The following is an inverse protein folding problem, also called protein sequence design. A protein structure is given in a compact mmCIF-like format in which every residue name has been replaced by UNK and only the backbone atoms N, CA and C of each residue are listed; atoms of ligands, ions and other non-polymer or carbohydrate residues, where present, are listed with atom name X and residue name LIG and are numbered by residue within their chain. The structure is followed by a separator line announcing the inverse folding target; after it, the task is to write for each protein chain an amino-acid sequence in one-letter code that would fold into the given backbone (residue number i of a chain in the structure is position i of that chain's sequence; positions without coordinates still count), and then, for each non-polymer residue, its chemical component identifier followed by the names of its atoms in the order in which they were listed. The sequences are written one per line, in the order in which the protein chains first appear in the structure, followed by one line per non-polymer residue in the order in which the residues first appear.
data_IF_637129383443
#
_entry.id   IF_637129383443
#
_cell.length_a   1.000
_cell.length_b   1.000
_cell.length_c   1.000
_cell.angle_alpha   90.00
_cell.angle_beta   90.00
_cell.angle_gamma   90.00
#
_symmetry.space_group_name_H-M   'P 1'
#
loop_
_entity.id
_entity.type
_entity.pdbx_description
1 polymer ?
#
# COMPACT_ATOMS: atom_id res chain seq x y z
N UNK A 1 -21.08 -8.39 6.80
CA UNK A 1 -20.47 -9.07 6.22
C UNK A 1 -19.16 -9.78 6.89
N UNK A 2 -18.64 -10.79 7.75
CA UNK A 2 -17.51 -11.35 8.24
C UNK A 2 -16.45 -11.34 7.25
N UNK A 3 -15.77 -10.77 7.87
CA UNK A 3 -14.55 -10.01 6.54
C UNK A 3 -13.07 -12.09 7.08
N UNK A 4 -13.57 -12.54 8.03
CA UNK A 4 -12.53 -13.92 8.52
C UNK A 4 -11.20 -13.80 8.29
N UNK A 5 -10.85 -13.05 8.91
CA UNK A 5 -9.52 -12.42 9.12
C UNK A 5 -9.04 -12.66 10.37
N UNK A 6 -10.11 -12.65 11.29
CA UNK A 6 -9.03 -13.18 12.78
C UNK A 6 -8.63 -14.17 12.85
N UNK A 7 -7.22 -13.77 13.24
CA UNK A 7 -5.68 -14.64 13.64
C UNK A 7 -4.93 -14.75 12.50
N UNK A 8 -5.01 -14.46 11.48
CA UNK A 8 -4.48 -14.30 10.07
C UNK A 8 -3.33 -13.16 10.80
N UNK A 9 -2.01 -13.02 9.69
CA UNK A 9 -0.87 -12.33 10.15
C UNK A 9 -0.81 -11.36 8.54
N UNK A 10 -0.45 -10.61 9.01
CA UNK A 10 -0.85 -9.49 7.95
C UNK A 10 0.44 -8.78 8.22
N UNK A 11 1.49 -8.88 7.09
CA UNK A 11 3.28 -7.67 7.27
C UNK A 11 2.24 -6.43 6.25
N UNK A 12 3.21 -5.33 6.76
CA UNK A 12 2.40 -3.93 6.35
C UNK A 12 3.97 -2.85 6.36
N UNK A 13 4.69 -2.90 4.98
CA UNK A 13 5.80 -2.01 4.79
C UNK A 13 5.05 -0.51 4.70
N UNK A 14 5.62 0.38 5.52
CA UNK A 14 5.59 1.76 5.64
C UNK A 14 4.22 2.02 6.38
N UNK A 15 4.20 1.25 7.83
CA UNK A 15 3.17 0.83 8.31
C UNK A 15 3.39 2.46 9.57
N UNK A 16 4.10 3.21 9.43
CA UNK A 16 4.92 3.96 10.73
C UNK A 16 3.60 5.27 10.35
N UNK A 17 3.07 5.28 9.21
CA UNK A 17 2.37 6.55 8.97
C UNK A 17 1.23 6.38 8.02
N UNK A 18 0.82 7.85 8.13
CA UNK A 18 -0.38 7.85 6.67
C UNK A 18 -1.33 6.06 6.33
N UNK A 19 -1.59 5.67 5.23
CA UNK A 19 -2.50 4.58 4.56
C UNK A 19 -1.56 3.17 5.19
N UNK A 20 -0.65 3.15 5.71
CA UNK A 20 0.13 1.69 6.43
C UNK A 20 -0.50 1.86 7.58
N UNK A 21 -0.55 3.03 8.65
CA UNK A 21 -0.65 2.91 9.97
C UNK A 21 -2.06 2.83 9.86
N UNK A 22 -3.25 3.77 8.97
CA UNK A 22 -4.90 2.96 8.71
C UNK A 22 -4.87 1.89 8.55
N UNK A 23 -4.02 1.41 7.37
CA UNK A 23 -4.70 0.09 7.65
C UNK A 23 -3.96 -1.22 8.41
N UNK A 24 -2.77 -0.55 9.76
CA UNK A 24 -2.45 -1.89 10.46
C UNK A 24 -3.62 -1.67 11.29
N UNK A 25 -4.26 -0.49 11.94
CA UNK A 25 -5.35 -0.32 12.80
C UNK A 25 -6.54 -0.91 12.78
N UNK A 26 -7.60 -0.48 11.14
CA UNK A 26 -8.37 -1.66 10.50
C UNK A 26 -8.38 -3.02 10.36
N UNK A 27 -7.25 -3.80 10.27
CA UNK A 27 -6.77 -5.41 10.38
C UNK A 27 -6.84 -5.18 11.76
N UNK A 28 -6.26 -4.63 12.60
CA UNK A 28 -6.07 -5.31 14.15
C UNK A 28 -7.35 -5.46 14.38
N UNK A 29 -8.51 -4.34 14.40
CA UNK A 29 -10.25 -4.20 14.26
C UNK A 29 -10.57 -5.60 14.02
N UNK A 30 -9.94 -5.87 13.03
CA UNK A 30 -10.39 -7.08 12.48
C UNK A 30 -10.03 -8.53 13.45
N UNK A 31 -9.33 -8.63 14.31
CA UNK A 31 -8.87 -9.55 14.87
C UNK A 31 -7.33 -10.33 14.68
N UNK A 32 -6.73 -9.60 13.18
CA UNK A 32 -5.66 -10.25 12.89
C UNK A 32 -3.94 -9.53 13.82
N UNK A 33 -3.06 -10.76 13.79
CA UNK A 33 -1.81 -10.60 14.12
C UNK A 33 -1.28 -9.33 12.96
N UNK A 34 -0.60 -8.48 13.48
CA UNK A 34 -0.15 -7.24 13.01
C UNK A 34 1.58 -7.14 12.91
N UNK A 35 2.04 -6.58 11.97
CA UNK A 35 3.46 -6.76 11.74
C UNK A 35 3.73 -5.27 10.90
N UNK A 36 4.36 -4.37 11.25
CA UNK A 36 4.63 -3.74 10.66
C UNK A 36 6.45 -3.04 10.38
N UNK A 37 6.34 -2.72 9.28
CA UNK A 37 8.14 -1.86 9.08
C UNK A 37 8.26 -0.71 8.09
N UNK A 38 9.32 -0.05 8.58
CA UNK A 38 9.58 1.01 8.12
C UNK A 38 10.90 1.67 8.10
N UNK A 39 11.84 2.67 7.92
CA UNK A 39 13.02 3.72 8.54
C UNK A 39 12.81 4.37 9.76
N UNK A 40 11.76 5.01 9.81
CA UNK A 40 11.95 5.93 10.56
C UNK A 40 10.93 4.82 12.10
N UNK A 41 12.11 4.52 13.09
CA UNK A 41 11.75 4.05 14.08
C UNK A 41 10.99 4.26 15.26
N UNK A 42 11.30 5.76 15.23
CA UNK A 42 10.34 6.89 16.10
C UNK A 42 8.81 6.93 15.65
N UNK A 43 8.43 6.80 14.37
CA UNK A 43 6.99 7.00 13.77
C UNK A 43 6.48 5.75 14.38
N UNK A 44 7.03 4.21 14.02
CA UNK A 44 6.93 3.03 14.18
C UNK A 44 6.46 2.59 16.31
N UNK A 45 7.13 3.39 16.91
CA UNK A 45 7.27 3.26 18.26
C UNK A 45 5.94 3.90 18.40
N UNK A 46 5.55 5.28 18.07
CA UNK A 46 4.66 6.01 18.17
C UNK A 46 3.23 5.44 17.66
N UNK A 47 3.14 4.74 17.03
CA UNK A 47 1.95 3.99 15.93
C UNK A 47 1.89 2.70 16.76
N UNK A 48 2.66 2.31 17.45
CA UNK A 48 2.40 1.20 17.90
C UNK A 48 1.36 1.44 19.45
N UNK A 49 2.13 2.68 20.52
CA UNK A 49 2.28 3.21 21.62
C UNK A 49 0.95 3.88 21.59
N UNK A 50 0.50 3.88 20.43
CA UNK A 50 -1.55 5.00 20.26
C UNK A 50 -2.45 3.12 19.90
N UNK A 51 -1.60 2.04 19.46
CA UNK A 51 -2.51 0.92 18.97
C UNK A 51 -2.44 -0.04 20.27
N UNK A 52 -1.53 0.35 21.09
CA UNK A 52 -1.20 -0.20 22.57
C UNK A 52 -2.31 0.34 23.73
N UNK A 53 -2.05 1.70 23.73
CA UNK A 53 -3.36 2.33 24.52
C UNK A 53 -5.05 1.88 23.77
N UNK A 54 -5.25 1.56 22.70
CA UNK A 54 -6.49 1.01 22.34
C UNK A 54 -6.94 -0.40 22.60
N UNK A 55 -5.81 -1.03 23.02
CA UNK A 55 -5.55 -2.66 23.67
C UNK A 55 -5.43 -3.57 22.47
N UNK A 56 -4.55 -2.97 21.50
CA UNK A 56 -4.19 -4.17 20.53
C UNK A 56 -2.85 -3.87 20.39
N UNK A 57 -2.03 -5.27 20.00
CA UNK A 57 -0.46 -5.18 20.36
C UNK A 57 -0.20 -5.24 18.98
N UNK A 58 0.86 -4.84 18.74
CA UNK A 58 1.33 -4.54 16.87
C UNK A 58 3.06 -4.85 17.30
N UNK A 59 3.49 -6.02 16.05
CA UNK A 59 4.95 -5.66 16.06
C UNK A 59 5.55 -4.51 14.98
N UNK A 60 6.58 -4.18 15.48
CA UNK A 60 7.42 -3.47 14.61
C UNK A 60 8.73 -3.64 14.84
N UNK A 61 9.02 -3.77 13.46
CA UNK A 61 10.81 -3.51 12.97
C UNK A 61 10.99 -2.31 12.48
N UNK A 62 12.24 -1.70 12.67
CA UNK A 62 13.00 -0.78 12.03
C UNK A 62 13.71 -1.94 10.41
N UNK A 63 13.37 -1.43 9.30
CA UNK A 63 13.59 -2.00 7.90
C UNK A 63 13.93 -0.64 6.71
N UNK A 64 14.71 -0.86 6.05
CA UNK A 64 14.92 -0.10 4.88
C UNK A 64 14.17 -1.14 3.61
N UNK A 65 12.90 -0.88 3.08
CA UNK A 65 12.40 -2.06 2.39
C UNK A 65 13.38 -1.96 0.82
N UNK A 66 14.19 -1.64 0.77
CA UNK A 66 15.60 -1.53 -0.60
C UNK A 66 16.23 -2.19 -0.13
N UNK A 67 16.48 -2.88 0.96
CA UNK A 67 17.28 -3.71 1.21
C UNK A 67 16.73 -5.38 1.70
N UNK A 68 17.19 -5.84 0.86
CA UNK A 68 16.53 -7.42 0.84
C UNK A 68 16.61 -7.90 1.51
N UNK A 69 17.80 -8.32 1.91
CA UNK A 69 18.15 -9.23 3.39
C UNK A 69 17.61 -8.68 4.91
N UNK A 70 17.47 -7.63 4.99
CA UNK A 70 16.72 -6.64 5.91
C UNK A 70 15.33 -7.12 5.82
N UNK A 71 14.58 -6.72 5.05
CA UNK A 71 12.92 -7.50 4.50
C UNK A 71 12.83 -9.20 5.23
N UNK A 72 13.40 -9.59 4.15
CA UNK A 72 13.46 -10.85 4.68
C UNK A 72 13.81 -11.54 5.80
N UNK A 73 14.81 -10.86 6.51
CA UNK A 73 14.85 -11.22 8.06
C UNK A 73 13.58 -10.70 8.85
N UNK A 74 12.93 -9.57 8.50
CA UNK A 74 11.42 -9.53 9.55
C UNK A 74 10.82 -10.20 9.29
N UNK A 75 10.67 -10.77 7.88
CA UNK A 75 9.38 -11.66 7.66
C UNK A 75 9.89 -13.22 8.09
N UNK A 76 10.97 -13.23 8.53
CA UNK A 76 11.21 -14.59 9.47
C UNK A 76 10.87 -14.52 10.89
N UNK A 77 10.65 -13.15 10.66
CA UNK A 77 10.96 -12.54 12.94
C UNK A 77 9.66 -12.94 12.47
N UNK A 78 8.93 -12.16 11.80
CA UNK A 78 7.49 -12.37 11.90
C UNK A 78 6.76 -13.49 12.16
N UNK A 79 7.64 -14.86 10.64
CA UNK A 79 6.87 -16.14 11.15
C UNK A 79 7.21 -16.68 12.41
N UNK A 80 8.43 -16.48 12.65
CA UNK A 80 8.89 -16.99 13.95
C UNK A 80 7.66 -16.83 15.44
N UNK A 81 7.23 -15.34 15.12
CA UNK A 81 6.34 -14.81 16.49
C UNK A 81 4.88 -15.01 16.05
N UNK A 82 4.33 -15.61 14.64
CA UNK A 82 2.73 -15.16 14.55
C UNK A 82 2.86 -16.94 13.80
N UNK A 83 4.19 -17.63 13.63
CA UNK A 83 3.33 -18.90 12.98
C UNK A 83 3.64 -19.37 11.26
N UNK A 84 2.64 -17.81 11.03
CA UNK A 84 2.44 -17.69 9.19
C UNK A 84 2.70 -16.47 8.86
N UNK A 85 2.73 -16.02 7.48
CA UNK A 85 2.55 -14.98 6.76
C UNK A 85 0.71 -15.03 5.70
N UNK A 86 -0.04 -14.27 6.27
CA UNK A 86 -1.37 -14.63 5.24
C UNK A 86 -1.42 -13.24 4.79
N UNK A 87 -0.95 -12.07 4.77
CA UNK A 87 -1.43 -11.09 4.26
C UNK A 87 -0.29 -10.13 4.23
N UNK A 88 0.08 -9.90 2.77
CA UNK A 88 1.32 -8.96 2.73
C UNK A 88 1.05 -7.88 2.01
N UNK A 89 1.06 -6.33 2.57
CA UNK A 89 1.06 -5.25 1.75
C UNK A 89 2.25 -4.12 1.73
N UNK A 90 2.50 -4.74 0.25
CA UNK A 90 3.54 -3.27 0.20
C UNK A 90 3.13 -1.76 -0.32
N UNK A 91 3.52 -1.14 0.51
CA UNK A 91 2.78 -0.11 0.97
C UNK A 91 4.16 0.72 0.95
N UNK A 92 5.00 0.60 1.81
CA UNK A 92 6.03 2.05 1.66
C UNK A 92 6.33 2.59 0.28
N UNK A 93 6.89 3.28 0.28
CA UNK A 93 7.11 4.65 -0.97
C UNK A 93 7.06 6.13 -0.46
N UNK A 94 7.64 6.59 -1.21
CA UNK A 94 8.43 7.93 -1.52
C UNK A 94 7.63 8.41 -2.88
N UNK A 95 7.60 10.10 -2.56
CA UNK A 95 7.70 10.61 -3.52
C UNK A 95 8.04 11.99 -3.99
N UNK A 96 8.71 12.32 -5.04
CA UNK A 96 9.21 13.22 -5.01
C UNK A 96 8.45 14.59 -5.97
N UNK A 97 8.39 15.42 -6.41
CA UNK A 97 7.90 16.60 -7.23
C UNK A 97 9.00 17.59 -7.84
N UNK A 98 9.62 16.90 -9.02
CA UNK A 98 10.66 17.61 -9.83
C UNK A 98 10.45 18.01 -11.44
N UNK A 99 10.83 19.45 -12.23
CA UNK A 99 10.72 19.25 -13.93
C UNK A 99 11.89 17.63 -14.19
N UNK A 100 11.92 17.57 -15.60
CA UNK A 100 12.55 16.36 -15.82
C UNK A 100 14.17 16.54 -16.13
N UNK A 101 14.27 18.01 -15.83
CA UNK A 101 15.94 18.49 -16.75
C UNK A 101 16.41 18.83 -14.69
N UNK A 102 15.66 18.85 -13.46
CA UNK A 102 15.88 19.09 -12.29
C UNK A 102 15.66 17.62 -11.79
N UNK A 103 15.23 16.34 -12.19
CA UNK A 103 15.96 15.24 -11.76
C UNK A 103 17.14 14.62 -12.40
N UNK A 104 18.24 13.76 -11.13
CA UNK A 104 19.34 13.37 -11.49
C UNK A 104 18.88 11.65 -11.94
N UNK A 105 19.64 11.02 -12.53
CA UNK A 105 19.79 9.77 -12.94
C UNK A 105 19.82 8.76 -11.15
N UNK A 106 20.47 9.34 -10.61
CA UNK A 106 20.41 8.14 -8.91
C UNK A 106 18.78 8.78 -8.53
N UNK A 107 18.40 9.69 -8.52
CA UNK A 107 17.55 9.60 -8.04
C UNK A 107 16.38 8.96 -8.18
N UNK A 108 16.31 8.97 -10.04
CA UNK A 108 15.79 8.30 -10.31
C UNK A 108 15.85 6.39 -9.89
N UNK A 109 16.86 6.15 -9.54
CA UNK A 109 17.25 4.90 -9.42
C UNK A 109 16.85 4.39 -7.54
N UNK A 110 16.90 5.64 -6.53
CA UNK A 110 16.86 5.33 -6.05
C UNK A 110 14.97 5.42 -5.45
N UNK A 111 14.34 6.05 -6.28
CA UNK A 111 13.19 5.92 -6.27
C UNK A 111 12.41 4.51 -7.23
N UNK A 112 13.12 3.94 -8.15
CA UNK A 112 12.61 2.74 -8.85
C UNK A 112 13.23 1.52 -7.45
N UNK A 113 14.19 1.79 -6.12
CA UNK A 113 14.39 0.54 -6.05
C UNK A 113 13.37 0.61 -4.64
N UNK A 114 13.06 1.90 -4.16
CA UNK A 114 12.03 1.98 -3.21
C UNK A 114 10.31 2.02 -3.42
N UNK A 115 10.34 2.61 -4.86
CA UNK A 115 8.93 1.90 -4.75
C UNK A 115 8.58 0.61 -6.12
N UNK A 116 9.54 0.33 -7.19
CA UNK A 116 9.37 -1.02 -8.11
C UNK A 116 10.12 -1.81 -7.45
N UNK A 117 11.25 -1.81 -7.35
CA UNK A 117 11.88 -2.91 -6.61
C UNK A 117 11.80 -3.60 -5.65
N UNK A 118 11.79 -3.21 -4.34
CA UNK A 118 10.85 -3.07 -3.27
C UNK A 118 9.16 -3.76 -2.93
N UNK A 119 8.63 -3.72 -3.92
CA UNK A 119 7.57 -4.29 -4.53
C UNK A 119 7.71 -5.75 -4.66
N UNK A 120 8.59 -5.57 -5.91
CA UNK A 120 8.89 -7.37 -6.16
C UNK A 120 9.18 -8.37 -5.25
N UNK A 121 10.56 -7.35 -4.01
CA UNK A 121 11.40 -8.08 -3.16
C UNK A 121 10.66 -8.77 -1.89
N UNK A 122 9.54 -7.92 -1.87
CA UNK A 122 8.00 -7.77 -0.70
C UNK A 122 7.30 -8.90 -1.60
N UNK A 123 7.07 -8.86 -2.70
CA UNK A 123 6.24 -10.22 -2.97
C UNK A 123 6.85 -11.27 -3.10
N UNK A 124 8.00 -11.74 -3.33
CA UNK A 124 8.64 -12.67 -3.72
C UNK A 124 8.75 -13.34 -2.40
N UNK A 125 9.13 -12.58 -1.40
CA UNK A 125 9.80 -12.91 0.15
C UNK A 125 8.14 -13.42 0.53
N UNK A 126 6.74 -12.51 0.87
CA UNK A 126 5.81 -12.95 0.57
C UNK A 126 5.03 -14.32 0.55
N UNK A 127 5.20 -14.20 -1.07
CA UNK A 127 5.10 -15.36 -1.73
C UNK A 127 6.00 -17.16 -0.94
N UNK A 128 6.81 -16.76 -0.91
CA UNK A 128 8.18 -17.77 -0.24
C UNK A 128 7.81 -18.35 1.14
N UNK A 129 6.79 -17.52 1.54
CA UNK A 129 6.65 -17.71 3.33
C UNK A 129 5.19 -18.31 3.25
N UNK A 130 4.40 -18.27 2.30
CA UNK A 130 2.94 -18.40 1.97
C UNK A 130 3.06 -19.96 1.41
N UNK A 131 3.66 -19.66 0.34
CA UNK A 131 4.11 -21.50 -0.51
C UNK A 131 3.86 -22.44 1.25
N UNK A 132 4.88 -22.14 1.88
CA UNK A 132 5.29 -23.10 3.14
C UNK A 132 4.31 -23.51 3.74
N UNK A 133 3.10 -22.66 4.29
CA UNK A 133 1.81 -23.25 4.85
C UNK A 133 1.35 -24.11 3.88
N UNK A 134 1.33 -23.73 2.49
CA UNK A 134 0.14 -24.33 1.39
C UNK A 134 -1.44 -24.23 1.64
N UNK A 135 -1.31 -23.05 2.54
CA UNK A 135 -2.63 -22.53 2.51
C UNK A 135 -3.40 -21.10 1.88
N UNK A 136 -2.22 -20.73 0.58
CA UNK A 136 -2.25 -19.24 0.34
C UNK A 136 -2.19 -18.32 0.80
N UNK A 137 -2.82 -17.38 0.07
CA UNK A 137 -2.59 -16.00 0.93
C UNK A 137 -2.30 -14.66 0.31
N UNK A 138 -2.62 -13.24 0.31
CA UNK A 138 -3.01 -12.11 -0.47
C UNK A 138 -2.02 -11.04 -0.22
N UNK A 139 -1.73 -10.98 -1.55
CA UNK A 139 -0.29 -9.84 -1.60
C UNK A 139 -1.37 -8.39 -2.06
N UNK A 140 -1.13 -7.27 -1.20
CA UNK A 140 -1.66 -5.78 -1.71
C UNK A 140 -0.51 -4.91 -2.23
N UNK A 141 -0.82 -4.53 -3.35
CA UNK A 141 0.49 -3.55 -3.94
C UNK A 141 -0.13 -2.16 -3.73
N UNK A 142 0.73 -0.83 -3.26
CA UNK A 142 0.27 0.38 -2.81
C UNK A 142 0.69 0.73 -4.80
N UNK A 143 -0.35 0.96 -5.60
CA UNK A 143 -0.26 1.58 -7.28
C UNK A 143 -0.43 2.66 -6.67
N UNK A 144 -1.03 3.74 -7.95
CA UNK A 144 -1.52 4.97 -7.87
C UNK A 144 -2.20 5.64 -9.35
N UNK A 145 -3.20 6.34 -9.11
CA UNK A 145 -3.74 7.14 -10.53
C UNK A 145 -3.07 7.45 -11.18
N UNK A 146 -1.24 7.68 -10.71
CA UNK A 146 -0.09 8.28 -11.88
C UNK A 146 0.32 6.65 -12.77
N UNK A 147 -0.50 5.89 -12.31
CA UNK A 147 -0.21 4.65 -12.71
C UNK A 147 -0.84 4.66 -14.17
N UNK A 148 -1.97 5.27 -13.98
CA UNK A 148 -3.39 5.59 -15.22
C UNK A 148 -2.68 6.54 -15.46
N UNK A 149 -3.09 7.81 -15.54
CA UNK A 149 -2.79 9.05 -16.26
C UNK A 149 -1.96 9.51 -15.23
N UNK A 150 -0.23 9.72 -15.67
CA UNK A 150 1.12 10.34 -14.93
C UNK A 150 0.83 11.72 -14.72
N UNK A 151 1.54 11.77 -14.22
CA UNK A 151 1.41 13.69 -13.95
C UNK A 151 2.92 14.22 -14.24
N UNK A 152 2.67 15.64 -15.10
CA UNK A 152 4.33 16.33 -14.79
C UNK A 152 5.11 16.56 -13.77
N UNK A 153 6.12 16.19 -13.89
CA UNK A 153 6.87 16.31 -12.71
C UNK A 153 7.18 15.47 -11.91
N UNK A 154 6.45 14.62 -12.21
CA UNK A 154 6.18 13.09 -11.29
C UNK A 154 6.93 11.85 -12.73
N UNK A 155 7.89 11.76 -13.21
CA UNK A 155 8.27 11.03 -13.96
C UNK A 155 8.61 10.19 -13.52
N UNK A 156 9.61 9.56 -12.89
CA UNK A 156 10.07 8.48 -12.01
C UNK A 156 8.69 7.94 -11.24
N UNK A 157 8.41 8.48 -10.57
CA UNK A 157 7.11 8.26 -9.31
C UNK A 157 6.12 6.98 -10.51
N UNK A 158 5.72 8.09 -11.59
CA UNK A 158 4.94 7.30 -12.65
C UNK A 158 4.84 6.33 -13.19
N UNK A 159 6.08 6.28 -13.68
CA UNK A 159 6.61 5.05 -14.14
C UNK A 159 6.96 4.05 -13.17
N UNK A 160 7.23 4.00 -12.22
CA UNK A 160 7.46 2.97 -10.98
C UNK A 160 6.16 2.55 -10.79
N UNK A 161 4.75 3.32 -10.51
CA UNK A 161 3.27 2.88 -9.84
C UNK A 161 2.96 2.47 -11.43
N UNK A 162 3.42 2.71 -12.57
CA UNK A 162 2.98 1.36 -13.96
C UNK A 162 3.39 0.66 -13.79
N UNK A 163 5.04 -0.11 -12.89
CA UNK A 163 5.68 -0.87 -13.26
C UNK A 163 4.89 -1.89 -12.28
N UNK A 164 4.45 -1.20 -11.02
CA UNK A 164 3.77 -1.85 -9.74
C UNK A 164 2.88 -2.99 -10.28
N UNK A 165 2.03 -1.69 -11.15
CA UNK A 165 0.22 -2.15 -11.52
C UNK A 165 0.73 -3.44 -12.88
N UNK A 166 1.86 -3.54 -13.36
CA UNK A 166 1.90 -4.39 -14.45
C UNK A 166 2.62 -5.72 -13.62
N UNK A 167 3.58 -5.93 -12.47
CA UNK A 167 4.17 -6.64 -11.74
C UNK A 167 2.38 -7.18 -10.40
N UNK A 168 2.11 -6.87 -10.56
CA UNK A 168 0.53 -6.95 -10.39
C UNK A 168 -0.21 -8.28 -10.36
N UNK A 169 -0.48 -8.03 -11.66
CA UNK A 169 -1.13 -8.91 -13.05
C UNK A 169 -0.14 -9.78 -13.18
N UNK A 170 0.97 -9.72 -13.26
CA UNK A 170 2.10 -10.96 -13.57
C UNK A 170 1.87 -11.76 -12.26
N UNK A 171 2.54 -11.28 -11.31
CA UNK A 171 2.77 -11.87 -10.50
C UNK A 171 1.02 -13.21 -9.57
N UNK A 172 -0.08 -12.20 -10.30
CA UNK A 172 -1.53 -12.83 -9.46
C UNK A 172 -1.89 -14.45 -10.91
N UNK A 173 -1.33 -13.99 -11.84
CA UNK A 173 -1.10 -15.00 -12.78
C UNK A 173 -0.02 -16.61 -12.22
N UNK A 174 0.81 -15.81 -12.10
CA UNK A 174 2.21 -16.96 -11.65
C UNK A 174 2.12 -17.62 -10.10
N UNK A 175 1.36 -16.91 -9.27
CA UNK A 175 1.02 -17.48 -7.76
C UNK A 175 -0.20 -17.72 -7.77
N UNK A 176 -0.93 -17.62 -8.64
CA UNK A 176 -2.44 -18.39 -8.44
C UNK A 176 -2.43 -19.90 -8.24
N UNK A 177 -1.98 -20.10 -8.80
CA UNK A 177 -1.12 -22.39 -8.62
C UNK A 177 -1.08 -22.81 -7.18
N UNK A 178 -0.30 -21.35 -6.47
CA UNK A 178 -0.18 -21.51 -4.95
C UNK A 178 -1.38 -21.11 -4.23
N UNK A 179 -2.35 -20.99 -4.64
CA UNK A 179 -3.72 -20.28 -4.00
C UNK A 179 -3.44 -18.99 -3.19
N UNK A 180 -2.27 -17.63 -4.07
CA UNK A 180 -2.04 -16.10 -3.67
C UNK A 180 -2.48 -15.83 -4.92
N UNK A 181 -3.44 -14.85 -4.16
CA UNK A 181 -4.06 -13.48 -5.05
C UNK A 181 -3.06 -12.41 -4.95
N UNK A 182 -2.85 -11.78 -6.06
CA UNK A 182 -1.64 -10.12 -6.10
C UNK A 182 -3.09 -9.13 -6.10
N UNK A 183 -3.24 -8.55 -5.87
CA UNK A 183 -4.02 -7.10 -5.92
C UNK A 183 -3.96 -5.82 -5.86
N UNK A 184 -3.49 -4.92 -6.90
CA UNK A 184 -3.61 -3.52 -6.22
C UNK A 184 -4.70 -2.62 -5.53
N UNK A 185 -4.08 -1.62 -4.39
CA UNK A 185 -5.03 -0.67 -4.74
C UNK A 185 -4.20 0.72 -4.70
N UNK A 186 -5.59 1.92 -5.60
CA UNK A 186 -4.86 3.09 -6.00
C UNK A 186 -5.68 3.86 -5.63
N UNK A 187 -4.63 4.75 -4.36
CA UNK A 187 -5.30 5.89 -3.72
C UNK A 187 -5.27 6.69 -4.66
N UNK A 188 -6.12 7.81 -4.36
CA UNK A 188 -6.46 9.12 -5.04
C UNK A 188 -5.86 10.23 -4.52
N UNK A 189 -6.05 11.71 -4.19
CA UNK A 189 -5.27 12.61 -3.61
C UNK A 189 -5.80 11.86 -1.97
N UNK A 190 -4.94 11.52 -1.79
CA UNK A 190 -5.53 10.93 0.33
C UNK A 190 -4.56 12.06 1.38
N UNK A 191 -5.48 12.48 2.06
CA UNK A 191 -4.86 13.10 2.78
C UNK A 191 -3.83 12.43 3.86
N UNK A 192 -2.45 12.41 4.02
CA UNK A 192 -1.25 11.62 4.63
C UNK A 192 -0.38 13.00 4.48
N UNK A 193 0.72 12.46 5.35
CA UNK A 193 2.00 13.42 5.65
C UNK A 193 2.86 13.45 4.15
N UNK A 194 2.33 12.85 3.68
CA UNK A 194 3.19 12.86 2.40
C UNK A 194 2.83 14.21 1.41
N UNK A 195 1.07 14.14 1.79
CA UNK A 195 0.34 14.80 0.63
C UNK A 195 -0.07 16.10 0.81
N UNK A 196 0.32 16.40 2.51
CA UNK A 196 0.13 17.56 3.35
C UNK A 196 0.59 18.73 2.58
N UNK A 197 1.80 19.07 1.88
CA UNK A 197 2.46 20.67 1.63
C UNK A 197 1.31 20.46 0.09
N UNK A 198 1.34 19.47 -0.58
CA UNK A 198 0.22 19.60 -1.73
C UNK A 198 -0.88 20.12 -1.54
N UNK A 199 -1.13 19.42 -0.83
CA UNK A 199 -3.18 19.71 -0.88
C UNK A 199 -2.76 21.44 0.15
N UNK A 200 -2.58 22.04 0.96
CA UNK A 200 -1.82 23.05 1.58
C UNK A 200 -2.20 24.22 0.32
N UNK A 201 -1.17 23.91 -0.33
CA UNK A 201 -0.47 24.62 -1.66
C UNK A 201 -1.74 24.74 -2.65
N UNK A 202 -2.29 23.62 -3.45
CA UNK A 202 -3.10 23.39 -4.75
C UNK A 202 -4.68 23.07 -4.06
N UNK A 203 -4.66 22.30 -3.16
CA UNK A 203 -6.15 22.17 -2.61
C UNK A 203 -7.13 22.40 -3.59
N UNK A 204 -7.98 23.74 -3.92
CA UNK A 204 -8.41 24.22 -4.58
C UNK A 204 -8.61 23.14 -5.77
N UNK A 205 -7.33 23.66 -6.49
CA UNK A 205 -7.01 22.99 -7.94
C UNK A 205 -6.94 20.97 -7.97
N UNK A 206 -6.62 20.87 -7.23
CA UNK A 206 -6.82 19.34 -7.10
C UNK A 206 -8.50 18.90 -6.59
N UNK A 207 -9.18 19.59 -5.55
CA UNK A 207 -10.39 19.16 -5.71
C UNK A 207 -11.41 19.19 -7.02
N UNK A 208 -10.94 19.91 -7.99
CA UNK A 208 -11.70 20.20 -9.20
C UNK A 208 -11.45 18.37 -10.18
N UNK A 209 -10.88 17.94 -9.53
CA UNK A 209 -10.50 16.86 -10.23
C UNK A 209 -11.34 15.73 -9.80
N UNK A 210 -11.99 15.61 -8.31
CA UNK A 210 -12.55 14.91 -7.64
C UNK A 210 -13.95 14.61 -7.89
N UNK A 211 -15.06 13.70 -8.15
CA UNK A 211 -16.14 14.02 -8.13
C UNK A 211 -17.01 13.61 -7.01
N UNK A 212 -16.49 13.33 -5.73
CA UNK A 212 -17.13 13.34 -4.58
C UNK A 212 -16.53 14.73 -3.68
N UNK A 213 -15.77 15.20 -3.99
CA UNK A 213 -15.39 16.55 -3.90
C UNK A 213 -15.21 16.47 -2.32
N UNK A 214 -14.11 15.94 -2.03
CA UNK A 214 -13.42 15.25 -0.69
C UNK A 214 -11.87 14.82 -0.96
N UNK A 215 -10.82 15.45 -0.19
CA UNK A 215 -9.72 14.72 -0.40
C UNK A 215 -10.40 12.99 0.55
N UNK A 216 -9.41 12.08 -0.03
CA UNK A 216 -9.85 10.43 0.86
C UNK A 216 -8.80 10.60 1.68
N UNK A 217 -9.69 9.79 3.02
CA UNK A 217 -8.91 9.75 4.25
C UNK A 217 -7.64 8.24 3.98
N UNK A 218 -7.04 8.07 4.81
CA UNK A 218 -5.93 6.98 5.01
C UNK A 218 -7.17 6.10 5.65
N UNK A 219 -8.22 6.10 5.85
CA UNK A 219 -9.10 5.22 6.41
C UNK A 219 -9.61 4.45 4.51
N UNK A 220 -10.14 5.27 4.22
CA UNK A 220 -10.56 4.91 3.22
C UNK A 220 -10.18 3.69 2.77
N UNK A 221 -8.73 4.02 1.86
CA UNK A 221 -7.86 2.61 1.69
C UNK A 221 -7.40 1.69 2.08
N UNK A 222 -7.23 1.72 3.55
CA UNK A 222 -7.40 1.31 4.81
C UNK A 222 -8.54 -0.26 4.91
N UNK A 223 -9.86 0.50 4.71
CA UNK A 223 -10.95 -0.48 4.67
C UNK A 223 -11.34 -1.45 3.15
N UNK A 224 -10.56 -0.88 2.26
CA UNK A 224 -10.32 -1.33 1.06
C UNK A 224 -9.72 -2.33 1.01
N UNK A 225 -8.38 -2.38 1.90
CA UNK A 225 -7.24 -3.45 1.85
C UNK A 225 -7.55 -4.50 2.80
N UNK A 226 -8.80 -4.31 4.00
CA UNK A 226 -9.44 -5.78 4.68
C UNK A 226 -10.41 -6.22 3.86
N UNK A 227 -11.46 -5.78 3.14
CA UNK A 227 -12.07 -6.16 2.47
C UNK A 227 -11.44 -6.83 0.91
N UNK A 228 -10.82 -6.66 0.95
CA UNK A 228 -9.45 -7.05 -0.29
C UNK A 228 -8.84 -8.00 -0.02
N UNK A 229 -8.14 -8.60 1.45
CA UNK A 229 -7.60 -9.09 1.91
C UNK A 229 -8.52 -10.30 2.74
N UNK A 230 -9.64 -9.95 2.24
CA UNK A 230 -10.57 -10.98 3.45
C UNK A 230 -10.95 -11.95 1.76
N UNK A 231 -12.12 -13.25 2.40
CA UNK A 231 -12.46 -14.06 2.27
C UNK A 231 -13.75 -13.88 0.63
N UNK A 232 -14.50 -12.83 0.98
CA UNK A 232 -15.25 -11.99 0.40
C UNK A 232 -14.83 -11.41 -0.61
N UNK A 233 -13.50 -11.38 -0.87
CA UNK A 233 -12.80 -11.00 -2.18
C UNK A 233 -12.06 -12.08 -2.90
N UNK A 234 -12.30 -13.20 -3.10
CA UNK A 234 -11.72 -14.87 -3.08
C UNK A 234 -11.60 -14.53 -4.82
N UNK A 235 -12.41 -13.76 -5.34
CA UNK A 235 -12.35 -14.12 -6.90
C UNK A 235 -11.69 -12.77 -7.44
N UNK A 236 -11.50 -11.85 -6.87
CA UNK A 236 -10.71 -10.78 -7.19
C UNK A 236 -9.19 -11.38 -7.02
N UNK A 237 -8.37 -11.19 -8.24
CA UNK A 237 -7.36 -11.29 -8.54
C UNK A 237 -6.81 -10.43 -9.73
N UNK A 238 -5.61 -10.10 -9.76
CA UNK A 238 -4.64 -9.33 -11.22
C UNK A 238 -5.59 -8.31 -11.75
N UNK A 239 -5.91 -7.67 -10.58
CA UNK A 239 -6.20 -6.20 -10.97
C UNK A 239 -6.28 -5.46 -9.72
N UNK A 240 -7.02 -4.05 -10.35
CA UNK A 240 -6.67 -2.84 -9.79
C UNK A 240 -7.74 -2.11 -9.05
N UNK A 241 -8.26 -2.03 -7.67
CA UNK A 241 -9.23 -1.15 -6.98
C UNK A 241 -8.90 0.09 -6.86
N UNK A 242 -9.75 1.28 -7.77
CA UNK A 242 -9.30 2.78 -7.60
C UNK A 242 -10.20 3.02 -5.78
N UNK A 243 -9.61 3.71 -5.25
CA UNK A 243 -9.80 4.09 -3.72
C UNK A 243 -9.67 5.63 -4.06
N UNK A 244 -10.75 6.33 -4.73
CA UNK A 244 -10.02 7.65 -5.43
C UNK A 244 -11.46 8.47 -5.78
N UNK A 245 -11.94 8.43 -5.00
CA UNK A 245 -13.40 8.99 -5.05
C UNK A 245 -14.10 9.70 -6.34
N UNK A 246 -13.72 9.15 -7.17
CA UNK A 246 -14.13 8.93 -8.43
C UNK A 246 -13.06 9.75 -9.55
N UNK A 247 -12.05 10.16 -9.37
CA UNK A 247 -11.11 10.87 -9.64
C UNK A 247 -10.39 9.80 -11.29
N UNK A 248 -10.47 10.23 -12.02
CA UNK A 248 -10.09 9.68 -13.60
C UNK A 248 -11.45 9.02 -14.00
N UNK A 249 -12.63 9.06 -13.44
CA UNK A 249 -13.87 8.60 -13.95
C UNK A 249 -14.33 8.90 -15.28
N UNK A 250 -14.46 10.11 -15.28
CA UNK A 250 -14.73 11.09 -16.30
C UNK A 250 -14.00 12.41 -16.32
N UNK A 251 -13.99 12.96 -17.81
CA UNK A 251 -13.13 14.37 -18.11
C UNK A 251 -13.64 15.60 -17.45
N UNK A 252 -15.27 15.85 -17.32
CA UNK A 252 -15.39 16.69 -16.52
C UNK A 252 -16.28 16.31 -15.42
N UNK A 253 -15.67 16.22 -14.14
CA UNK A 253 -16.07 15.97 -12.93
C UNK A 253 -17.10 16.82 -11.76
N UNK A 254 -17.27 17.95 -12.42
CA UNK A 254 -17.80 18.80 -11.85
C UNK A 254 -19.21 19.18 -12.52
N UNK A 255 -19.95 18.73 -14.08
CA UNK A 255 -21.03 18.68 -14.73
C UNK A 255 -22.00 19.03 -13.43
N UNK A 256 -22.12 18.25 -12.87
CA UNK A 256 -23.56 18.00 -12.03
C UNK A 256 -23.97 19.14 -10.74
N UNK A 257 -21.95 19.69 -10.54
CA UNK A 257 -22.66 20.63 -9.31
C UNK A 257 -22.64 22.16 -10.09
N UNK A 258 -22.64 22.05 -11.74
CA UNK A 258 -22.42 23.68 -12.47
C UNK A 258 -23.68 23.95 -12.83
N UNK A 259 -24.34 22.70 -12.97
CA UNK A 259 -26.10 22.43 -13.67
C UNK A 259 -26.83 22.51 -12.60
#
# INVERSE_FOLDING_TARGET
MEMNLAGKTVVITGGGTGIGKAAALEFLKEGCRVAICGRRVEKLKQTRDEYQALGYELMIQSVDVTDYSALAAFADAVEKAYGSIDVWVNNAGSNHIKGLMDYDVEEFRTMTDSILVSVFSGSKIAAEHMRKTGKGGVILNASSFSAVIPNAGRAPYSACKAGVSSLTRTFAAELAKDRIRVVAYVPGMTATEISAKNIELNGPRLMRDIPMQRFGKAEDCAKAMVFLASDNAAYINGTQIEVAGGKLCVQNPLYSYEN
#
